data_IF_468957490685
#
_entry.id   IF_468957490685
#
_cell.length_a   1.000
_cell.length_b   1.000
_cell.length_c   1.000
_cell.angle_alpha   90.00
_cell.angle_beta   90.00
_cell.angle_gamma   90.00
#
_symmetry.space_group_name_H-M   'P 1'
#
loop_
_entity.id
_entity.type
_entity.pdbx_description
1 polymer ?
#
# COMPACT_ATOMS: atom_id res chain seq x y z
N UNK A 1 -11.80 6.67 11.65
CA UNK A 1 -9.79 6.75 11.75
C UNK A 1 -9.56 5.82 10.56
N UNK A 2 -9.60 4.36 11.15
CA UNK A 2 -8.67 3.81 10.46
C UNK A 2 -8.49 3.46 8.98
N UNK A 3 -9.74 4.08 7.92
CA UNK A 3 -9.45 3.97 6.71
C UNK A 3 -8.88 5.09 6.74
N UNK A 4 -8.72 6.31 7.02
CA UNK A 4 -8.26 7.59 6.36
C UNK A 4 -6.95 7.68 7.02
N UNK A 5 -6.68 6.67 7.79
CA UNK A 5 -5.21 6.61 8.25
C UNK A 5 -4.36 5.40 7.56
N UNK A 6 -5.29 4.34 6.77
CA UNK A 6 -4.53 3.56 5.94
C UNK A 6 -4.44 4.36 4.53
N UNK A 7 -5.53 5.24 4.38
CA UNK A 7 -5.29 6.14 3.06
C UNK A 7 -4.03 7.06 3.11
N UNK A 8 -3.22 7.56 4.08
CA UNK A 8 -2.13 8.43 4.39
C UNK A 8 -1.16 7.43 3.85
N UNK A 9 -1.69 6.12 4.40
CA UNK A 9 -0.31 5.18 4.05
C UNK A 9 -0.16 4.34 2.85
N UNK A 10 -0.89 4.83 2.02
CA UNK A 10 -1.15 4.28 0.45
C UNK A 10 -0.51 5.79 0.07
N UNK A 11 -0.80 6.72 0.23
CA UNK A 11 -0.34 8.31 -0.38
C UNK A 11 1.42 7.81 -0.57
N UNK A 12 1.69 7.63 0.82
CA UNK A 12 3.23 7.22 1.17
C UNK A 12 3.70 6.12 0.43
N UNK A 13 3.75 5.36 0.18
CA UNK A 13 3.73 4.24 -0.50
C UNK A 13 3.56 4.31 -2.18
N UNK A 14 2.84 5.05 -2.37
CA UNK A 14 2.84 5.72 -3.72
C UNK A 14 3.94 6.57 -4.10
N UNK A 15 4.13 7.47 -3.38
CA UNK A 15 5.77 8.09 -3.51
C UNK A 15 6.65 7.72 -3.61
N UNK A 16 7.15 6.42 -2.60
CA UNK A 16 8.42 5.63 -2.15
C UNK A 16 8.11 4.76 -3.87
N UNK A 17 6.71 4.28 -4.18
CA UNK A 17 7.03 3.82 -5.69
C UNK A 17 7.46 4.65 -6.94
N UNK A 18 6.98 5.73 -6.80
CA UNK A 18 7.31 7.02 -7.68
C UNK A 18 8.83 7.30 -7.89
N UNK A 19 8.96 7.44 -6.86
CA UNK A 19 10.82 7.64 -6.65
C UNK A 19 11.76 6.47 -7.28
N UNK A 20 11.24 5.38 -6.78
CA UNK A 20 11.83 4.14 -7.04
C UNK A 20 11.93 3.99 -8.64
N UNK A 21 10.49 3.97 -9.01
CA UNK A 21 10.34 4.50 -10.40
C UNK A 21 11.51 5.17 -11.68
N UNK A 22 11.61 6.35 -10.82
CA UNK A 22 12.63 7.57 -11.75
C UNK A 22 13.78 7.04 -11.38
N UNK A 23 14.41 6.44 -10.35
CA UNK A 23 15.69 6.26 -9.71
C UNK A 23 16.08 5.01 -11.08
N UNK A 24 15.08 3.80 -10.95
CA UNK A 24 14.77 2.81 -12.01
C UNK A 24 15.16 3.53 -13.81
N UNK A 25 14.26 4.44 -13.79
CA UNK A 25 14.63 4.91 -15.30
C UNK A 25 16.07 5.53 -15.63
N UNK A 26 16.17 6.28 -14.29
CA UNK A 26 17.72 6.99 -14.10
C UNK A 26 19.18 5.70 -14.21
N UNK A 27 18.95 4.41 -14.10
CA UNK A 27 19.81 3.31 -14.15
C UNK A 27 20.62 3.03 -12.87
N UNK A 28 19.68 3.67 -11.53
CA UNK A 28 20.15 3.65 -10.36
C UNK A 28 19.96 2.87 -9.69
N UNK A 29 19.49 1.41 -10.12
CA UNK A 29 19.36 0.08 -9.62
C UNK A 29 20.63 -0.77 -10.36
N UNK A 30 20.84 -1.58 -10.09
CA UNK A 30 22.08 -2.80 -10.27
C UNK A 30 21.10 -4.05 -10.14
N UNK A 31 21.09 -5.62 -9.97
CA UNK A 31 20.57 -6.80 -9.50
C UNK A 31 21.11 -6.74 -8.49
N UNK A 32 22.63 -6.01 -7.75
CA UNK A 32 22.69 -6.08 -6.48
C UNK A 32 22.60 -5.10 -5.52
N UNK A 33 22.53 -4.17 -5.93
CA UNK A 33 21.98 -3.02 -5.31
C UNK A 33 20.95 -2.49 -5.63
N UNK A 34 19.74 -2.86 -4.62
CA UNK A 34 17.98 -2.26 -5.16
C UNK A 34 17.40 -2.50 -4.24
N UNK A 35 18.20 -2.26 -3.03
CA UNK A 35 17.51 -2.27 -1.20
C UNK A 35 16.45 -0.92 -1.12
N UNK A 36 16.44 0.14 -2.03
CA UNK A 36 15.70 0.97 -1.93
C UNK A 36 14.25 0.95 -2.71
N UNK A 37 14.86 -0.04 -3.84
CA UNK A 37 13.06 -0.42 -4.23
C UNK A 37 12.05 -1.71 -3.48
N UNK A 38 13.49 -2.42 -2.77
CA UNK A 38 13.24 -3.78 -2.27
C UNK A 38 12.51 -3.38 -0.85
N UNK A 39 12.89 -2.01 -0.14
CA UNK A 39 12.02 -1.76 1.38
C UNK A 39 10.35 -1.10 0.68
N UNK A 40 10.08 -0.65 -0.64
CA UNK A 40 9.28 0.23 -1.05
C UNK A 40 8.29 -1.24 -1.22
N UNK A 41 8.95 -1.66 -1.96
CA UNK A 41 7.86 -3.47 -2.43
C UNK A 41 7.55 -3.68 -0.91
N UNK A 42 8.46 -3.94 0.17
CA UNK A 42 7.77 -4.26 1.27
C UNK A 42 6.66 -3.25 1.90
N UNK A 43 6.78 -2.17 2.06
CA UNK A 43 6.38 -1.44 2.92
C UNK A 43 4.79 -1.56 1.89
N UNK A 44 4.88 -1.81 0.52
CA UNK A 44 3.55 -1.79 -0.17
C UNK A 44 2.32 -2.75 0.03
N UNK A 45 3.53 -4.03 -0.10
CA UNK A 45 2.70 -5.32 0.55
C UNK A 45 3.02 -5.15 1.80
N UNK A 46 2.94 -4.33 2.98
CA UNK A 46 1.96 -4.54 4.46
C UNK A 46 0.61 -3.36 4.11
N UNK A 47 0.76 -2.74 3.05
CA UNK A 47 -0.27 -1.40 3.20
C UNK A 47 -1.23 -2.01 2.83
N UNK A 48 -1.02 -2.99 1.61
CA UNK A 48 -2.07 -4.18 0.79
C UNK A 48 -2.41 -5.08 1.60
N UNK A 49 -2.03 -5.70 2.80
CA UNK A 49 -2.23 -6.63 3.70
C UNK A 49 -3.07 -6.35 4.82
N UNK A 50 -2.52 -5.09 5.10
CA UNK A 50 -3.86 -4.38 6.36
C UNK A 50 -5.06 -3.67 5.36
N UNK A 51 -5.10 -3.94 4.30
CA UNK A 51 -6.39 -3.26 4.02
C UNK A 51 -7.00 -4.49 3.72
N UNK A 52 -6.85 -5.48 3.07
CA UNK A 52 -7.74 -6.48 3.00
C UNK A 52 -8.40 -7.30 4.60
N UNK A 53 -7.76 -6.67 5.68
CA UNK A 53 -7.78 -6.72 7.00
C UNK A 53 -8.87 -5.84 7.27
N UNK A 54 -8.87 -5.02 6.85
CA UNK A 54 -10.14 -3.74 6.74
C UNK A 54 -11.17 -3.87 5.91
N UNK A 55 -11.05 -3.85 4.75
CA UNK A 55 -11.84 -4.26 4.02
C UNK A 55 -12.73 -5.17 4.20
N UNK A 56 -11.93 -6.58 4.83
CA UNK A 56 -13.22 -7.48 5.09
C UNK A 56 -14.10 -7.26 6.60
N UNK A 57 -13.41 -6.65 8.06
CA UNK A 57 -13.99 -6.13 8.99
C UNK A 57 -14.94 -4.90 8.93
N UNK A 58 -14.70 -3.88 8.17
CA UNK A 58 -15.10 -2.84 7.99
C UNK A 58 -16.52 -3.06 7.04
N UNK A 59 -16.70 -3.65 6.03
CA UNK A 59 -17.11 -3.18 4.44
C UNK A 59 -17.70 -4.75 4.33
N UNK A 60 -17.03 -5.54 4.50
CA UNK A 60 -17.74 -7.06 4.16
C UNK A 60 -18.93 -7.31 5.72
N UNK A 61 -18.01 -7.89 7.35
CA UNK A 61 -18.51 -7.82 8.35
C UNK A 61 -19.32 -6.70 8.63
N UNK A 62 -18.75 -5.75 9.00
CA UNK A 62 -19.89 -4.09 9.47
C UNK A 62 -21.19 -3.86 8.55
N UNK A 63 -20.95 -3.99 7.07
CA UNK A 63 -22.16 -4.07 5.95
C UNK A 63 -22.99 -5.36 6.58
N UNK A 64 -22.62 -5.99 7.00
CA UNK A 64 -23.41 -7.39 7.32
C UNK A 64 -24.95 -7.12 8.23
N UNK A 65 -26.01 -7.44 7.37
CA UNK A 65 -27.34 -7.44 7.87
C UNK A 65 -27.77 -5.59 7.57
N UNK A 66 -27.16 -4.61 7.36
CA UNK A 66 -27.79 -3.55 6.92
C UNK A 66 -29.06 -3.80 6.00
N UNK A 67 -30.57 -3.42 6.19
CA UNK A 67 -31.10 -3.38 4.82
C UNK A 67 -31.57 -2.70 4.14
N UNK A 68 -31.06 -3.01 2.71
CA UNK A 68 -30.87 -2.07 1.37
C UNK A 68 -32.27 -2.10 0.81
N UNK A 69 -32.68 -1.17 1.63
CA UNK A 69 -34.32 -0.89 1.01
C UNK A 69 -34.34 0.46 -0.27
#
# INVERSE_FOLDING_TARGET
MATGFHGFHVIVGTIMLIVCLKRAYNGDFTPRQHFGFEAAAWYWHFVDVVWLFLFVAIYIWGGWGYPVH
#
